data_IF_918316487764
#
_entry.id   IF_918316487764
#
_cell.length_a   1.000
_cell.length_b   1.000
_cell.length_c   1.000
_cell.angle_alpha   90.00
_cell.angle_beta   90.00
_cell.angle_gamma   90.00
#
_symmetry.space_group_name_H-M   'P 1'
#
loop_
_entity.id
_entity.type
_entity.pdbx_description
1 polymer ?
#
# COMPACT_ATOMS: atom_id res chain seq x y z
N UNK A 1 2.07 6.40 -15.13
CA UNK A 1 0.90 5.87 -15.89
C UNK A 1 -0.44 6.59 -15.28
N UNK A 2 -1.57 6.77 -16.31
CA UNK A 2 -2.45 6.79 -15.50
C UNK A 2 -2.90 5.90 -14.68
N UNK A 3 -3.30 6.57 -13.29
CA UNK A 3 -3.99 5.98 -12.13
C UNK A 3 -5.37 6.44 -11.85
N UNK A 4 -6.08 6.18 -11.79
CA UNK A 4 -7.49 6.63 -11.11
C UNK A 4 -7.97 8.07 -11.11
N UNK A 5 -7.52 8.23 -12.79
CA UNK A 5 -7.85 9.69 -12.88
C UNK A 5 -6.54 10.27 -12.89
N UNK A 6 -5.43 10.48 -12.27
CA UNK A 6 -4.48 11.57 -12.16
C UNK A 6 -3.21 10.39 -12.75
N UNK A 7 -2.05 11.11 -13.27
CA UNK A 7 -0.93 10.68 -13.81
C UNK A 7 0.29 10.56 -12.10
N UNK A 8 0.49 9.31 -12.19
CA UNK A 8 1.33 8.13 -11.37
C UNK A 8 2.90 8.56 -11.89
N UNK A 9 4.02 8.77 -11.17
CA UNK A 9 5.04 8.60 -11.79
C UNK A 9 6.29 9.13 -10.63
N UNK A 10 7.27 9.01 -10.83
CA UNK A 10 8.75 9.93 -10.51
C UNK A 10 8.54 11.46 -10.25
N UNK A 11 7.92 12.20 -11.55
CA UNK A 11 8.27 13.23 -11.92
C UNK A 11 6.94 13.65 -11.78
N UNK A 12 6.12 12.95 -10.90
CA UNK A 12 4.61 13.62 -10.41
C UNK A 12 5.13 13.62 -8.76
N UNK A 13 3.71 14.99 -8.31
CA UNK A 13 3.45 15.01 -6.79
C UNK A 13 3.09 13.50 -6.00
N UNK A 14 3.81 12.82 -5.55
CA UNK A 14 3.54 11.68 -4.42
C UNK A 14 2.17 11.33 -4.30
N UNK A 15 1.39 10.42 -4.64
CA UNK A 15 0.03 9.69 -4.53
C UNK A 15 0.08 9.08 -3.12
N UNK A 16 -1.56 8.88 -2.36
CA UNK A 16 -1.35 8.26 -1.12
C UNK A 16 -2.58 7.26 -1.12
N UNK A 17 -1.35 5.98 -0.83
CA UNK A 17 -2.55 5.05 -0.48
C UNK A 17 -2.81 4.73 0.72
N UNK A 18 -4.16 5.08 1.33
CA UNK A 18 -4.26 4.85 3.08
C UNK A 18 -5.48 4.92 2.93
N UNK A 19 -5.91 4.13 4.39
CA UNK A 19 -7.07 3.32 5.03
C UNK A 19 -6.79 2.56 6.45
N UNK A 20 -7.73 1.83 6.40
CA UNK A 20 -8.09 0.69 7.37
C UNK A 20 -7.12 -0.56 7.25
N UNK A 21 -6.42 -1.13 8.29
CA UNK A 21 -5.81 -2.32 7.93
C UNK A 21 -6.68 -3.11 7.19
N UNK A 22 -7.94 -3.12 7.78
CA UNK A 22 -9.03 -4.42 7.81
C UNK A 22 -10.46 -3.67 7.84
N UNK A 23 -11.48 -4.17 6.61
CA UNK A 23 -13.11 -3.44 7.19
C UNK A 23 -13.34 -4.09 8.51
N UNK A 24 -13.42 -3.07 9.18
CA UNK A 24 -14.32 -3.41 10.62
C UNK A 24 -16.29 -3.21 10.85
N UNK A 25 -16.00 -1.99 9.99
CA UNK A 25 -17.32 -1.51 9.86
C UNK A 25 -17.14 -0.96 8.90
N UNK A 26 -19.13 -0.28 7.95
CA UNK A 26 -19.06 0.63 7.16
C UNK A 26 -18.42 1.75 7.75
N UNK A 27 -19.51 2.52 8.92
CA UNK A 27 -19.80 3.52 9.44
C UNK A 27 -18.08 4.42 9.55
N UNK A 28 -16.76 3.22 10.49
CA UNK A 28 -15.61 3.77 10.45
C UNK A 28 -15.00 3.69 9.08
N UNK A 29 -15.13 3.07 8.56
CA UNK A 29 -14.55 3.03 6.95
C UNK A 29 -15.20 3.95 6.52
N UNK A 30 -16.71 4.56 6.20
CA UNK A 30 -16.57 6.09 5.60
C UNK A 30 -15.94 7.31 6.04
N UNK A 31 -16.37 7.17 7.96
CA UNK A 31 -15.36 8.27 8.26
C UNK A 31 -13.95 8.57 8.25
N UNK A 32 -13.42 6.83 8.10
CA UNK A 32 -11.84 7.37 7.85
C UNK A 32 -11.56 8.07 6.67
N UNK A 33 -12.34 7.24 5.88
CA UNK A 33 -12.05 7.70 4.17
C UNK A 33 -12.46 8.67 4.11
N UNK A 34 -13.62 9.69 4.35
CA UNK A 34 -14.33 11.12 4.30
C UNK A 34 -13.02 11.78 5.23
N UNK A 35 -12.81 11.86 6.00
CA UNK A 35 -11.39 12.22 6.77
C UNK A 35 -10.29 12.15 6.14
N UNK A 36 -9.64 11.40 5.63
CA UNK A 36 -8.65 11.02 4.52
C UNK A 36 -8.41 12.13 3.56
N UNK A 37 -9.98 12.02 2.81
CA UNK A 37 -10.29 13.01 1.77
C UNK A 37 -9.97 14.20 1.71
N UNK A 38 -11.04 14.88 3.12
CA UNK A 38 -10.95 16.38 3.34
C UNK A 38 -8.91 16.68 3.60
N UNK A 39 -8.29 15.71 4.44
CA UNK A 39 -7.23 16.14 4.73
C UNK A 39 -6.07 16.22 2.80
N UNK A 40 -6.52 15.38 1.94
CA UNK A 40 -5.53 14.97 1.05
C UNK A 40 -5.76 16.01 -0.06
N UNK A 41 -7.54 16.45 -0.42
CA UNK A 41 -8.11 17.24 -1.00
C UNK A 41 -7.44 19.06 -0.70
N UNK A 42 -7.03 19.31 0.93
CA UNK A 42 -6.48 20.79 1.39
C UNK A 42 -5.39 20.35 0.92
N UNK A 43 -4.55 19.59 0.71
CA UNK A 43 -2.85 18.97 0.33
C UNK A 43 -2.85 19.12 -1.07
N UNK A 44 -3.80 19.11 -2.01
CA UNK A 44 -3.57 18.41 -3.32
C UNK A 44 -2.53 17.02 -3.67
N UNK A 45 -2.73 16.01 -1.96
CA UNK A 45 -2.37 15.08 -2.85
C UNK A 45 -3.20 13.74 -3.30
N UNK A 46 -3.09 13.56 -4.65
CA UNK A 46 -4.22 12.27 -4.88
C UNK A 46 -3.66 11.27 -4.20
N UNK A 47 -5.37 10.55 -4.27
CA UNK A 47 -5.49 9.74 -2.46
C UNK A 47 -6.41 8.56 -3.35
N UNK A 48 -6.07 7.33 -2.99
CA UNK A 48 -6.38 6.46 -3.12
C UNK A 48 -6.92 5.57 -1.71
N UNK A 49 -8.29 4.97 -1.33
CA UNK A 49 -8.66 4.37 0.34
C UNK A 49 -8.43 2.87 -0.06
N UNK A 50 -7.63 2.44 0.71
CA UNK A 50 -7.04 0.69 1.14
C UNK A 50 -8.03 0.49 2.74
N UNK A 51 -8.56 -0.40 2.18
CA UNK A 51 -8.60 -1.30 3.24
C UNK A 51 -8.72 -3.34 2.96
N UNK A 52 -8.78 -3.97 3.59
CA UNK A 52 -8.56 -5.80 3.43
C UNK A 52 -10.36 -6.05 3.75
N UNK A 53 -10.54 -6.56 2.63
CA UNK A 53 -11.76 -7.16 3.28
C UNK A 53 -11.20 -8.57 4.30
N UNK A 54 -10.31 -9.06 3.63
CA UNK A 54 -9.93 -10.26 4.54
C UNK A 54 -8.82 -10.73 4.76
N UNK A 55 -8.29 -10.85 5.69
CA UNK A 55 -6.83 -11.07 6.15
C UNK A 55 -6.78 -12.93 6.18
N UNK A 56 -5.97 -13.80 4.95
CA UNK A 56 -5.74 -14.72 4.45
C UNK A 56 -4.63 -14.83 5.00
N UNK A 57 -3.80 -14.50 5.84
CA UNK A 57 -2.10 -14.84 6.25
C UNK A 57 -2.12 -14.01 7.40
N UNK A 58 -3.33 -13.96 8.64
CA UNK A 58 -2.79 -14.04 9.60
C UNK A 58 -1.73 -15.45 10.67
N UNK A 59 -0.89 -15.17 11.57
CA UNK A 59 -0.31 -16.43 11.88
C UNK A 59 -1.24 -17.15 13.11
N UNK A 60 -2.17 -16.67 13.81
CA UNK A 60 -3.31 -17.36 14.28
C UNK A 60 -4.71 -17.72 13.79
N UNK A 61 -5.28 -18.72 13.49
CA UNK A 61 -6.66 -19.03 13.30
C UNK A 61 -8.11 -18.51 13.74
N UNK A 62 -7.74 -18.29 14.90
CA UNK A 62 -8.46 -17.74 16.01
C UNK A 62 -8.46 -16.17 16.01
N UNK A 63 -7.16 -15.51 15.02
CA UNK A 63 -7.54 -13.73 14.58
C UNK A 63 -8.34 -13.42 13.70
N UNK A 64 -8.68 -12.71 13.47
CA UNK A 64 -10.12 -11.44 13.03
C UNK A 64 -9.47 -11.69 11.88
N UNK A 65 -10.33 -11.99 10.49
CA UNK A 65 -10.03 -11.92 9.47
C UNK A 65 -10.71 -10.63 8.83
N UNK A 66 -11.71 -10.23 9.29
CA UNK A 66 -12.58 -9.09 8.42
C UNK A 66 -13.71 -10.19 7.98
N UNK A 67 -14.74 -8.85 7.68
CA UNK A 67 -16.78 -9.40 7.76
C UNK A 67 -16.23 -10.41 6.41
N UNK A 68 -15.63 -10.85 5.43
CA UNK A 68 -15.01 -11.35 4.32
C UNK A 68 -15.85 -10.53 2.90
N UNK A 69 -15.76 -11.43 1.98
CA UNK A 69 -15.65 -11.17 0.75
C UNK A 69 -17.06 -10.07 0.47
N UNK A 70 -18.20 -10.92 0.54
CA UNK A 70 -19.48 -10.13 0.40
C UNK A 70 -19.56 -8.72 0.92
N UNK A 71 -19.46 -8.78 2.00
CA UNK A 71 -20.02 -7.45 3.15
C UNK A 71 -18.37 -6.70 2.99
N UNK A 72 -17.46 -7.04 2.39
CA UNK A 72 -16.45 -6.29 2.87
C UNK A 72 -16.69 -5.32 1.25
N UNK A 73 -16.96 -6.40 0.00
CA UNK A 73 -16.73 -5.49 -1.21
C UNK A 73 -18.19 -4.38 -1.03
N UNK A 74 -18.98 -5.15 -0.79
CA UNK A 74 -20.26 -3.70 -0.01
C UNK A 74 -19.64 -2.78 0.34
N UNK A 75 -19.07 -2.53 1.80
CA UNK A 75 -18.59 -1.37 2.46
C UNK A 75 -17.66 -0.72 1.36
N UNK A 76 -16.77 -1.15 0.64
CA UNK A 76 -15.91 -0.64 -0.46
C UNK A 76 -16.35 -0.06 -1.28
N UNK A 77 -17.62 -0.01 -1.84
CA UNK A 77 -18.65 0.03 -2.98
C UNK A 77 -19.11 1.33 -2.60
N UNK A 78 -19.32 1.56 -0.67
CA UNK A 78 -19.95 2.43 -0.43
C UNK A 78 -19.21 3.61 -0.22
N UNK A 79 -17.78 3.16 0.00
CA UNK A 79 -16.58 4.31 -0.41
C UNK A 79 -16.68 4.86 -1.13
N UNK A 80 -16.91 4.09 -2.59
CA UNK A 80 -17.20 4.67 -4.23
C UNK A 80 -18.37 5.73 -3.92
N UNK A 81 -19.32 5.27 -3.91
CA UNK A 81 -20.57 5.89 -3.95
C UNK A 81 -20.76 7.13 -3.56
N UNK A 82 -20.45 7.82 -2.37
CA UNK A 82 -20.63 8.41 -0.95
C UNK A 82 -19.70 9.06 -1.40
N UNK A 83 -18.31 8.92 -1.45
CA UNK A 83 -17.28 9.75 -1.47
C UNK A 83 -16.71 9.63 -2.91
N UNK A 84 -16.72 9.30 -3.67
CA UNK A 84 -16.42 9.11 -4.97
C UNK A 84 -14.86 8.85 -4.84
N UNK A 85 -14.30 7.81 -4.26
CA UNK A 85 -13.04 7.79 -3.88
C UNK A 85 -12.67 6.46 -5.05
N UNK A 86 -11.31 6.44 -5.73
CA UNK A 86 -10.83 5.52 -5.85
C UNK A 86 -10.58 3.77 -4.94
N UNK A 87 -10.80 2.68 -4.77
CA UNK A 87 -10.72 2.09 -3.64
C UNK A 87 -9.47 0.95 -4.44
N UNK A 88 -8.47 0.61 -3.24
CA UNK A 88 -7.57 -0.30 -3.82
C UNK A 88 -7.51 -1.65 -2.46
N UNK A 89 -7.51 -3.12 -2.75
CA UNK A 89 -7.84 -4.03 -2.09
C UNK A 89 -7.05 -4.61 -2.02
N UNK A 90 -6.15 -5.79 -1.22
CA UNK A 90 -5.35 -7.18 -1.72
C UNK A 90 -6.50 -8.28 -1.63
N UNK A 91 -5.57 -8.61 -3.24
CA UNK A 91 -6.42 -10.30 -3.27
C UNK A 91 -5.62 -11.92 -3.07
N UNK A 92 -6.40 -12.89 -2.58
CA UNK A 92 -5.56 -13.67 -2.40
C UNK A 92 -5.82 -14.84 -3.51
N UNK A 93 -4.90 -16.06 -3.09
CA UNK A 93 -5.04 -17.09 -4.21
C UNK A 93 -6.36 -18.22 -4.53
N UNK A 94 -7.48 -17.86 -3.90
CA UNK A 94 -9.00 -18.44 -3.73
C UNK A 94 -9.71 -17.24 -4.04
N UNK A 95 -9.62 -15.91 -4.06
CA UNK A 95 -10.18 -14.62 -4.43
C UNK A 95 -11.16 -14.76 -5.82
N UNK A 96 -12.48 -14.40 -6.15
CA UNK A 96 -13.10 -14.62 -7.31
C UNK A 96 -12.95 -13.63 -7.46
N UNK A 97 -11.54 -13.36 -8.80
CA UNK A 97 -11.09 -12.11 -9.44
C UNK A 97 -12.48 -11.31 -10.11
N UNK A 98 -13.19 -11.65 -10.60
CA UNK A 98 -14.33 -10.89 -11.61
C UNK A 98 -15.22 -10.00 -10.43
N UNK A 99 -15.48 -10.69 -9.44
CA UNK A 99 -16.29 -9.84 -8.04
C UNK A 99 -15.43 -9.22 -7.41
N UNK A 100 -14.30 -8.78 -7.49
CA UNK A 100 -13.58 -7.79 -6.72
C UNK A 100 -13.00 -6.85 -7.66
N UNK A 101 -13.13 -7.48 -9.04
CA UNK A 101 -13.17 -6.02 -9.88
C UNK A 101 -13.64 -5.45 -10.65
N UNK A 102 -15.05 -6.08 -10.10
CA UNK A 102 -15.99 -5.26 -10.60
C UNK A 102 -16.11 -3.73 -9.83
N UNK A 103 -15.68 -4.34 -8.22
CA UNK A 103 -15.79 -3.26 -7.69
C UNK A 103 -14.75 -2.15 -7.17
N UNK A 104 -13.33 -2.83 -7.19
CA UNK A 104 -12.03 -1.91 -6.66
C UNK A 104 -11.40 -1.21 -8.30
N UNK A 105 -10.74 -0.42 -7.71
CA UNK A 105 -9.89 0.03 -8.85
C UNK A 105 -8.30 -0.01 -9.20
N UNK A 106 -8.46 -0.58 -8.07
CA UNK A 106 -6.50 -1.34 -8.08
C UNK A 106 -6.58 -2.43 -7.22
N UNK A 107 -6.12 -3.21 -7.50
CA UNK A 107 -5.72 -4.96 -7.23
C UNK A 107 -4.43 -4.49 -6.34
N UNK A 108 -4.46 -5.12 -5.39
CA UNK A 108 -2.98 -5.47 -4.59
C UNK A 108 -2.87 -6.57 -4.15
N UNK A 109 -1.33 -7.32 -4.68
CA UNK A 109 -0.63 -8.38 -4.66
C UNK A 109 -0.05 -8.32 -3.14
N UNK A 110 -0.16 -9.41 -2.41
CA UNK A 110 0.42 -9.36 -0.99
C UNK A 110 1.88 -10.39 -1.17
N UNK A 111 2.81 -9.46 -0.21
CA UNK A 111 3.94 -9.93 -0.31
C UNK A 111 4.42 -11.65 -0.53
N UNK A 112 3.47 -12.29 0.55
CA UNK A 112 4.38 -13.53 -0.01
C UNK A 112 3.76 -14.12 -1.01
N UNK A 113 2.77 -13.67 -1.85
CA UNK A 113 2.64 -13.85 -3.29
C UNK A 113 3.31 -13.24 -4.22
N UNK A 114 4.07 -12.43 -3.71
CA UNK A 114 4.71 -11.65 -5.04
C UNK A 114 5.59 -12.54 -5.98
N UNK A 115 5.92 -13.76 -6.36
CA UNK A 115 6.47 -15.04 -6.90
C UNK A 115 5.55 -15.67 -7.67
N UNK A 116 4.68 -15.92 -7.13
CA UNK A 116 3.54 -17.15 -7.72
C UNK A 116 2.89 -17.16 -9.32
N UNK A 117 3.48 -17.58 -9.88
CA UNK A 117 3.18 -17.35 -11.78
C UNK A 117 2.32 -17.44 -11.92
N UNK A 118 0.94 -18.31 -11.65
CA UNK A 118 -0.31 -18.52 -11.87
C UNK A 118 -0.87 -17.38 -11.30
N UNK A 119 -0.78 -17.14 -10.02
CA UNK A 119 -1.19 -15.87 -9.24
C UNK A 119 -1.49 -14.61 -10.10
N UNK A 120 -0.11 -13.91 -10.57
CA UNK A 120 0.36 -13.00 -10.77
C UNK A 120 0.03 -12.50 -12.13
N UNK A 121 -0.23 -13.45 -12.95
CA UNK A 121 -0.81 -13.44 -14.24
C UNK A 121 -2.13 -13.69 -13.98
N UNK A 122 -2.82 -14.55 -13.52
CA UNK A 122 -4.28 -14.43 -13.02
C UNK A 122 -4.34 -12.63 -12.58
N UNK A 123 -4.30 -12.51 -11.77
CA UNK A 123 -4.47 -11.02 -11.21
C UNK A 123 -3.89 -9.35 -12.11
N UNK A 124 -2.98 -9.71 -13.12
CA UNK A 124 -2.76 -8.84 -13.96
C UNK A 124 -3.98 -8.76 -15.26
N UNK A 125 -3.87 -10.12 -15.39
CA UNK A 125 -4.99 -10.38 -16.57
C UNK A 125 -6.52 -9.29 -16.21
N UNK A 126 -6.92 -9.51 -15.12
CA UNK A 126 -7.98 -7.82 -14.86
C UNK A 126 -8.15 -7.01 -15.55
N UNK A 127 -7.05 -6.74 -16.10
CA UNK A 127 -6.53 -5.29 -16.69
C UNK A 127 -6.94 -3.95 -15.86
N UNK A 128 -6.98 -4.19 -15.01
CA UNK A 128 -6.97 -3.25 -13.46
C UNK A 128 -5.46 -2.36 -13.02
N UNK A 129 -5.41 -1.57 -12.61
CA UNK A 129 -3.88 -1.30 -12.03
C UNK A 129 -3.47 -2.40 -11.00
N UNK A 130 -2.27 -2.70 -11.31
CA UNK A 130 -1.58 -3.34 -9.65
C UNK A 130 -0.72 -3.13 -9.22
N UNK A 131 -1.25 -3.01 -7.85
CA UNK A 131 0.16 -3.08 -6.93
C UNK A 131 1.14 -4.02 -5.88
N UNK A 132 1.92 -4.65 -6.66
CA UNK A 132 2.69 -5.65 -6.23
C UNK A 132 3.54 -5.12 -5.07
N UNK A 133 3.20 -5.79 -3.90
CA UNK A 133 3.93 -6.11 -2.65
C UNK A 133 5.58 -6.99 -2.73
N UNK A 134 6.46 -6.28 -2.77
CA UNK A 134 7.80 -6.61 -2.62
C UNK A 134 8.15 -7.67 -1.34
N UNK A 135 8.34 -8.84 -1.74
CA UNK A 135 8.49 -9.95 -0.47
C UNK A 135 9.62 -9.31 0.71
N UNK A 136 9.40 -9.65 1.91
CA UNK A 136 10.35 -9.62 2.95
C UNK A 136 11.33 -10.54 2.74
N UNK A 137 11.56 -11.32 1.71
CA UNK A 137 12.46 -12.43 1.15
C UNK A 137 13.36 -12.10 -0.34
N UNK A 138 12.61 -10.91 -1.11
CA UNK A 138 12.94 -10.51 -2.14
C UNK A 138 14.54 -9.23 -2.33
N UNK A 139 15.27 -9.29 -2.88
CA UNK A 139 16.10 -8.12 -3.23
C UNK A 139 15.09 -7.37 -4.12
N UNK A 140 15.73 -6.06 -4.13
CA UNK A 140 14.75 -4.99 -4.98
C UNK A 140 14.90 -5.46 -6.56
N UNK A 141 16.10 -5.55 -7.22
CA UNK A 141 16.54 -5.96 -8.58
C UNK A 141 15.47 -7.35 -9.19
N UNK A 142 15.29 -8.14 -8.18
CA UNK A 142 14.09 -9.10 -8.81
C UNK A 142 12.63 -8.89 -9.03
N UNK A 143 12.38 -7.51 -8.71
CA UNK A 143 11.02 -7.35 -9.22
C UNK A 143 11.06 -7.04 -10.71
N UNK A 144 12.41 -6.77 -11.04
CA UNK A 144 12.08 -6.76 -12.49
C UNK A 144 11.56 -7.96 -13.22
N UNK A 145 11.64 -9.15 -12.87
CA UNK A 145 11.00 -10.61 -13.03
C UNK A 145 9.45 -10.10 -12.60
N UNK A 146 9.48 -9.84 -11.41
CA UNK A 146 7.88 -9.82 -11.40
C UNK A 146 6.78 -8.61 -12.14
N UNK A 147 7.68 -7.91 -12.45
CA UNK A 147 7.05 -6.66 -13.32
C UNK A 147 7.23 -7.48 -14.57
N UNK A 148 7.77 -8.11 -15.23
CA UNK A 148 8.06 -8.48 -16.86
C UNK A 148 6.63 -9.58 -16.53
N UNK A 149 7.05 -10.39 -15.99
CA UNK A 149 5.54 -11.39 -15.76
C UNK A 149 4.03 -11.00 -15.44
N UNK A 150 4.13 -10.10 -14.95
CA UNK A 150 2.68 -9.46 -14.52
C UNK A 150 2.30 -8.71 -16.17
N UNK A 151 3.34 -7.78 -16.51
CA UNK A 151 3.35 -7.31 -18.27
C UNK A 151 2.91 -8.16 -19.43
N UNK A 152 3.46 -9.38 -18.89
CA UNK A 152 3.25 -10.56 -20.21
C UNK A 152 1.68 -11.04 -20.49
N UNK A 153 0.69 -10.27 -19.71
CA UNK A 153 -0.64 -10.50 -19.66
C UNK A 153 -1.34 -9.45 -20.79
N UNK A 154 -0.11 -8.59 -20.99
CA UNK A 154 -0.51 -7.43 -22.04
C UNK A 154 -1.24 -6.01 -20.68
N UNK A 155 -1.20 -6.06 -19.60
CA UNK A 155 -1.62 -5.18 -18.19
C UNK A 155 -0.03 -4.44 -17.98
N UNK A 156 -0.23 -3.28 -18.39
CA UNK A 156 1.27 -2.11 -18.27
C UNK A 156 0.80 -1.45 -17.09
N UNK A 157 -0.43 -1.34 -16.30
CA UNK A 157 -0.54 -0.72 -15.32
C UNK A 157 -0.11 -1.35 -14.07
N UNK A 158 1.12 -1.23 -13.54
CA UNK A 158 1.79 -1.90 -12.58
C UNK A 158 2.62 -1.27 -11.63
N UNK A 159 2.33 -1.14 -10.37
CA UNK A 159 3.11 -0.41 -9.68
C UNK A 159 3.63 -1.77 -8.85
N UNK A 160 5.14 -1.25 -7.95
CA UNK A 160 6.07 -2.36 -7.27
C UNK A 160 6.17 -1.34 -5.59
N UNK A 161 5.78 -1.90 -4.74
CA UNK A 161 5.36 -1.39 -3.51
C UNK A 161 6.56 -1.97 -2.58
N UNK A 162 7.47 -1.44 -2.33
CA UNK A 162 8.83 -1.54 -1.04
C UNK A 162 7.66 -1.80 0.39
N UNK A 163 8.24 -2.75 1.19
CA UNK A 163 7.67 -2.78 2.65
C UNK A 163 8.25 -3.79 3.80
N UNK A 164 9.72 -4.06 3.49
CA UNK A 164 11.19 -3.84 4.04
C UNK A 164 11.67 -5.75 3.46
N UNK A 165 12.61 -5.90 4.06
CA UNK A 165 13.18 -6.92 4.20
C UNK A 165 13.65 -7.30 5.52
N UNK A 166 13.83 -8.50 5.59
CA UNK A 166 13.67 -9.18 6.75
C UNK A 166 15.23 -8.99 7.30
N UNK A 167 15.38 -8.88 8.31
CA UNK A 167 16.53 -8.38 9.29
C UNK A 167 16.97 -9.31 10.12
N UNK A 168 17.51 -10.60 10.23
CA UNK A 168 17.65 -11.26 11.42
C UNK A 168 16.13 -12.13 11.35
N UNK A 169 15.72 -12.54 12.79
CA UNK A 169 14.50 -13.15 13.33
C UNK A 169 13.62 -11.48 13.55
N UNK A 170 12.54 -12.19 13.35
CA UNK A 170 11.02 -11.22 13.56
C UNK A 170 11.56 -9.25 13.51
N UNK A 171 11.80 -9.53 12.47
CA UNK A 171 13.07 -8.02 12.78
C UNK A 171 12.42 -7.71 10.80
N UNK A 172 12.45 -6.23 10.65
CA UNK A 172 12.24 -5.92 8.84
C UNK A 172 13.44 -4.69 9.09
N UNK A 173 14.11 -3.97 8.08
CA UNK A 173 14.93 -2.92 7.76
C UNK A 173 14.44 -2.63 6.22
N UNK A 174 14.34 -1.46 6.18
CA UNK A 174 13.76 -0.58 5.01
C UNK A 174 15.32 -0.39 4.51
N UNK A 175 15.80 -0.67 3.50
CA UNK A 175 17.25 0.00 2.63
C UNK A 175 16.77 0.86 1.94
N UNK A 176 16.62 1.90 2.04
CA UNK A 176 15.94 3.09 0.82
C UNK A 176 17.01 3.39 -0.91
N UNK A 177 18.07 2.40 -0.53
CA UNK A 177 18.42 2.21 -2.12
C UNK A 177 17.60 1.39 -2.89
N UNK A 178 16.94 0.61 -2.05
CA UNK A 178 16.14 -0.68 -2.79
C UNK A 178 14.76 0.52 -3.48
N UNK A 179 14.84 1.36 -3.30
CA UNK A 179 13.63 2.38 -3.77
C UNK A 179 13.99 2.85 -5.19
N UNK A 180 15.55 3.38 -5.11
CA UNK A 180 16.18 3.75 -6.37
C UNK A 180 15.90 2.52 -7.38
N UNK A 181 16.68 1.84 -6.81
CA UNK A 181 16.33 0.62 -7.56
C UNK A 181 15.56 -0.63 -8.46
N UNK A 182 14.61 0.03 -7.49
CA UNK A 182 12.88 -0.36 -8.22
C UNK A 182 12.47 0.57 -9.48
N UNK A 183 13.24 1.74 -9.47
CA UNK A 183 12.71 2.27 -10.59
C UNK A 183 13.18 1.79 -12.26
N UNK A 184 14.18 1.30 -12.18
CA UNK A 184 14.44 0.30 -13.28
C UNK A 184 13.78 -0.31 -13.72
N UNK A 185 12.55 -1.07 -13.12
CA UNK A 185 11.36 -1.66 -13.73
C UNK A 185 10.45 -1.17 -14.40
N UNK A 186 10.84 0.23 -14.34
CA UNK A 186 9.64 1.66 -15.01
C UNK A 186 8.12 1.13 -14.69
N UNK A 187 8.20 1.16 -13.68
CA UNK A 187 7.17 1.45 -12.82
C UNK A 187 7.01 2.21 -12.24
N UNK A 188 5.45 3.04 -11.14
CA UNK A 188 5.77 3.39 -9.77
C UNK A 188 6.21 2.75 -9.03
N UNK A 189 7.10 4.01 -8.40
CA UNK A 189 7.61 3.48 -6.69
C UNK A 189 6.86 2.96 -5.47
N UNK A 190 6.31 2.56 -4.93
CA UNK A 190 5.55 2.96 -3.63
C UNK A 190 5.91 2.33 -2.70
N UNK A 191 6.33 3.15 -1.07
CA UNK A 191 6.55 2.96 -0.35
C UNK A 191 5.38 2.59 0.98
N UNK A 192 5.33 1.54 1.44
CA UNK A 192 4.39 1.16 2.31
C UNK A 192 5.59 1.38 3.81
N UNK A 193 4.70 2.37 4.50
CA UNK A 193 5.46 2.50 5.48
C UNK A 193 4.93 2.09 6.98
N UNK A 194 3.98 1.54 7.03
CA UNK A 194 2.77 0.89 8.24
C UNK A 194 3.83 -0.38 7.72
N UNK A 195 3.76 -1.15 7.08
CA UNK A 195 4.18 -2.10 7.28
C UNK A 195 5.78 -2.53 6.90
N UNK A 196 6.62 -1.13 6.73
CA UNK A 196 7.92 -1.50 7.28
C UNK A 196 8.45 -1.12 8.65
N UNK A 197 7.37 -1.04 9.06
CA UNK A 197 7.77 -0.69 10.74
C UNK A 197 7.28 -2.43 11.23
N UNK A 198 6.94 -3.16 11.08
CA UNK A 198 6.62 -4.44 11.33
C UNK A 198 7.26 -5.32 12.21
N UNK A 199 7.34 -5.98 13.15
CA UNK A 199 8.55 -6.67 14.19
C UNK A 199 7.39 -8.35 14.14
N UNK A 200 7.57 -8.74 12.40
CA UNK A 200 6.49 -10.44 12.20
C UNK A 200 6.78 -11.59 13.08
N UNK A 201 5.89 -11.78 13.70
CA UNK A 201 5.57 -12.56 14.82
C UNK A 201 6.40 -12.22 15.83
N UNK A 202 6.86 -11.30 16.41
CA UNK A 202 7.45 -10.40 17.71
C UNK A 202 6.72 -10.53 19.41
N UNK A 203 5.33 -11.12 18.71
CA UNK A 203 4.25 -10.93 20.10
C UNK A 203 3.67 -12.45 20.08
N UNK A 204 4.28 -13.49 19.63
CA UNK A 204 4.12 -15.07 19.66
C UNK A 204 2.87 -14.93 18.24
N UNK A 205 1.42 -14.93 18.74
CA UNK A 205 0.82 -15.13 17.91
C UNK A 205 0.22 -14.40 16.88
N UNK A 206 0.55 -12.81 17.11
CA UNK A 206 0.38 -11.66 16.43
C UNK A 206 2.12 -10.95 16.18
N UNK A 207 1.43 -9.95 14.65
CA UNK A 207 3.13 -9.31 14.62
C UNK A 207 2.39 -8.21 15.86
N UNK A 208 4.11 -7.74 16.11
CA UNK A 208 4.26 -6.92 16.75
C UNK A 208 4.17 -5.39 15.56
N UNK A 209 4.99 -4.19 16.33
CA UNK A 209 5.07 -3.15 15.40
C UNK A 209 5.67 -1.97 16.11
N UNK A 210 5.41 -1.12 15.49
CA UNK A 210 6.69 0.46 15.85
C UNK A 210 6.40 1.31 15.07
N UNK A 211 5.41 1.74 15.01
CA UNK A 211 4.50 2.74 14.78
C UNK A 211 5.10 4.07 14.46
N UNK A 212 5.63 4.52 15.98
CA UNK A 212 6.17 5.65 16.40
C UNK A 212 7.48 6.16 15.33
N UNK A 213 7.81 5.11 14.64
CA UNK A 213 9.22 4.56 13.80
C UNK A 213 8.86 5.09 12.00
N UNK A 214 7.12 5.08 11.84
CA UNK A 214 6.56 5.34 10.40
C UNK A 214 6.67 6.52 9.81
N UNK A 215 6.48 7.77 10.75
CA UNK A 215 7.28 9.12 10.26
C UNK A 215 8.53 9.43 9.76
N UNK A 216 9.46 8.82 10.19
CA UNK A 216 10.88 8.76 9.97
C UNK A 216 11.28 8.05 8.68
N UNK A 217 10.45 6.66 8.45
CA UNK A 217 10.91 5.88 7.35
C UNK A 217 10.04 6.46 6.20
N UNK A 218 8.93 7.29 6.60
CA UNK A 218 7.99 7.57 5.11
C UNK A 218 8.75 8.76 5.09
N UNK A 219 9.36 9.66 5.78
CA UNK A 219 9.95 11.07 5.12
C UNK A 219 11.70 10.74 4.35
N UNK A 220 11.71 9.69 5.25
CA UNK A 220 13.34 8.66 4.17
C UNK A 220 12.49 8.42 3.11
N UNK A 221 11.68 7.71 2.80
CA UNK A 221 10.98 7.22 1.56
C UNK A 221 10.91 8.40 0.48
N UNK A 222 9.90 9.51 0.60
CA UNK A 222 9.91 10.85 0.55
C UNK A 222 11.31 11.64 -0.43
N UNK A 223 11.75 11.52 0.37
CA UNK A 223 13.54 12.65 0.37
C UNK A 223 14.23 11.52 -0.51
N UNK A 224 14.24 10.18 -0.57
CA UNK A 224 14.86 9.06 -1.81
C UNK A 224 14.11 9.23 -2.64
N UNK A 225 12.59 10.04 -2.65
CA UNK A 225 11.96 9.67 -4.07
C UNK A 225 11.26 8.77 -5.22
N UNK A 226 10.10 8.72 -4.00
CA UNK A 226 8.46 7.64 -4.45
C UNK A 226 7.84 8.33 -5.83
N UNK A 227 6.69 7.59 -6.39
CA UNK A 227 5.89 7.81 -7.15
C UNK A 227 4.37 8.06 -5.92
N UNK A 228 4.67 6.86 -4.64
CA UNK A 228 3.44 6.99 -3.45
C UNK A 228 3.84 6.61 -2.37
N UNK A 229 2.92 7.15 -1.36
CA UNK A 229 3.08 5.90 -0.03
C UNK A 229 2.15 5.25 0.27
N UNK A 230 2.37 4.32 0.97
CA UNK A 230 1.46 3.16 1.26
C UNK A 230 1.29 3.59 3.33
N UNK A 231 -0.01 3.77 3.65
CA UNK A 231 -0.30 3.75 5.13
C UNK A 231 -1.55 3.23 5.44
N UNK A 232 -1.40 2.77 6.78
CA UNK A 232 -2.62 2.23 7.35
C UNK A 232 -2.52 3.46 8.31
N UNK A 233 -4.01 3.75 8.97
CA UNK A 233 -4.18 4.58 9.83
C UNK A 233 -5.35 4.10 10.39
N UNK A 234 -5.82 4.19 11.88
CA UNK A 234 -7.02 3.78 12.75
C UNK A 234 -7.08 5.15 13.34
N UNK A 235 -8.30 5.64 13.66
CA UNK A 235 -9.04 5.95 14.75
C UNK A 235 -8.33 6.23 16.21
N UNK A 236 -8.27 5.50 16.49
CA UNK A 236 -7.64 4.46 17.94
C UNK A 236 -6.76 3.49 17.76
N UNK A 237 -5.71 3.42 17.09
CA UNK A 237 -4.98 2.20 17.19
C UNK A 237 -4.51 0.83 18.04
N UNK A 238 -4.77 1.41 19.22
CA UNK A 238 -5.03 0.31 20.18
C UNK A 238 -6.42 -0.69 20.06
N UNK A 239 -7.36 -0.14 19.50
CA UNK A 239 -8.43 -0.74 19.32
C UNK A 239 -8.72 -1.48 18.06
N UNK A 240 -7.80 -1.14 16.99
CA UNK A 240 -7.74 -1.81 15.31
C UNK A 240 -7.54 -3.49 15.25
N UNK A 241 -8.49 -4.11 14.67
CA UNK A 241 -8.42 -5.53 14.88
C UNK A 241 -7.78 -6.27 14.29
N UNK A 242 -6.54 -5.55 13.30
CA UNK A 242 -5.49 -5.49 12.16
C UNK A 242 -3.95 -5.05 12.60
N UNK A 243 -3.25 -5.06 12.44
CA UNK A 243 -2.13 -4.23 12.43
C UNK A 243 -1.95 -2.99 13.15
N UNK A 244 -2.62 -3.31 14.60
CA UNK A 244 -3.05 -1.96 15.23
C UNK A 244 -1.30 -1.05 15.85
N UNK A 245 -0.39 -2.14 16.20
CA UNK A 245 0.61 -0.94 16.26
C UNK A 245 1.67 -0.71 15.53
N UNK A 246 1.38 -0.38 13.92
CA UNK A 246 1.97 -0.60 13.31
C UNK A 246 0.71 0.75 12.39
N UNK A 247 -0.63 1.13 12.72
CA UNK A 247 -1.25 2.24 12.32
C UNK A 247 -0.89 3.22 12.89
N UNK A 248 -0.93 4.30 11.86
CA UNK A 248 -0.98 5.66 12.07
C UNK A 248 -1.99 6.33 12.74
N UNK A 249 -2.04 7.05 14.03
CA UNK A 249 -3.05 7.69 14.41
C UNK A 249 -3.72 8.49 13.82
N UNK A 250 -5.10 8.29 13.41
CA UNK A 250 -5.39 9.52 12.08
C UNK A 250 -5.10 10.65 12.66
N UNK A 251 -5.94 10.97 13.58
CA UNK A 251 -5.57 12.33 14.30
C UNK A 251 -4.06 13.05 13.40
N UNK A 252 -2.89 12.19 13.48
CA UNK A 252 -1.55 12.57 13.08
C UNK A 252 -1.41 12.44 11.42
N UNK A 253 -2.49 11.96 10.85
CA UNK A 253 -2.17 12.22 8.87
C UNK A 253 -2.37 13.55 8.49
N UNK A 254 -2.66 14.03 8.71
CA UNK A 254 -2.03 15.75 8.46
C UNK A 254 -1.40 16.34 8.37
N UNK A 255 -1.25 16.55 9.92
CA UNK A 255 0.93 16.63 10.32
C UNK A 255 1.60 15.79 9.34
N UNK A 256 1.70 14.65 8.94
CA UNK A 256 2.46 13.96 8.65
C UNK A 256 2.51 14.12 7.75
N UNK A 257 1.25 14.43 6.42
CA UNK A 257 1.27 14.36 4.97
C UNK A 257 1.71 15.57 5.07
N UNK A 258 1.39 16.58 5.44
CA UNK A 258 1.89 18.44 5.36
C UNK A 258 3.55 18.22 5.37
N UNK A 259 4.19 17.61 5.78
CA UNK A 259 5.90 17.37 6.06
C UNK A 259 6.26 16.44 4.57
N UNK A 260 5.81 15.53 4.83
CA UNK A 260 5.63 14.41 3.16
C UNK A 260 5.62 15.45 1.78
N UNK A 261 4.70 16.06 1.82
CA UNK A 261 4.51 17.00 0.63
C UNK A 261 5.52 18.14 0.83
N UNK A 262 5.92 18.85 1.82
CA UNK A 262 7.40 19.91 1.86
C UNK A 262 8.71 19.26 1.36
N UNK A 263 8.79 17.91 1.77
CA UNK A 263 9.93 17.06 1.30
C UNK A 263 9.88 16.86 -0.38
N UNK A 264 8.49 16.44 -1.11
CA UNK A 264 8.78 15.77 -1.96
C UNK A 264 8.67 16.89 -2.85
N UNK A 265 7.76 18.15 -2.66
CA UNK A 265 7.95 19.20 -2.91
C UNK A 265 9.62 19.66 -3.62
N UNK A 266 10.47 19.69 -2.53
CA UNK A 266 11.84 20.13 -2.86
C UNK A 266 12.67 18.89 -3.98
N UNK A 267 12.36 17.64 -3.22
CA UNK A 267 13.43 16.96 -4.12
C UNK A 267 13.16 16.48 -5.62
N UNK A 268 11.68 16.98 -5.59
CA UNK A 268 11.34 16.64 -7.36
C UNK A 268 11.65 17.71 -7.89
N UNK A 269 11.52 18.57 -7.54
CA UNK A 269 11.85 20.01 -8.35
C UNK A 269 13.38 20.34 -9.30
N UNK A 270 14.20 19.12 -8.29
CA UNK A 270 16.00 19.42 -9.08
C UNK A 270 15.88 17.99 -9.31
N UNK A 271 14.98 17.16 -9.58
CA UNK A 271 15.76 15.69 -10.47
C UNK A 271 16.46 15.05 -9.43
N UNK A 272 16.99 13.91 -9.93
CA UNK A 272 17.81 13.07 -9.21
C UNK A 272 19.49 12.60 -9.21
N UNK A 273 20.09 13.16 -8.50
CA UNK A 273 21.60 13.18 -9.05
C UNK A 273 22.40 11.63 -9.06
N UNK A 274 21.35 10.38 -8.71
CA UNK A 274 22.39 9.43 -8.87
C UNK A 274 21.84 8.82 -10.40
N UNK A 275 21.07 9.60 -11.02
CA UNK A 275 20.55 9.12 -12.19
C UNK A 275 22.06 9.45 -12.99
N UNK A 276 22.81 10.09 -13.19
CA UNK A 276 24.18 10.81 -13.37
C UNK A 276 25.35 10.27 -13.51
N UNK A 277 25.89 8.66 -12.03
CA UNK A 277 26.61 7.54 -12.05
C UNK A 277 26.83 6.72 -13.02
#
# INVERSE_FOLDING_TARGET
MKLCGFDAGIDQPFFLIAGTCVVESEQMTIDTAGALQEMTNELGIPFIYKSSFDKANRSSIDSFRGPGMEEGLRVLQAVKDQLGLPVITDVHEDTPMDEVASVVDVLQTPAFLCRQTNYITRVAETGLPVNIKKGQFLAPWDMKHVVDKARSTGNKNIMVCERGVSFGYNNLVSDMRSLAIMRETNAPVVFDATHSVQLPGGQGATSGGQREFVPTLARAAIAAGVSGVFMETHPNPEEALSDGPNSVPLGKMKELLTIMKTIDDAVKQTGFLENQF
#
